data_IF_659479284837
#
_entry.id   IF_659479284837
#
_cell.length_a   1.000
_cell.length_b   1.000
_cell.length_c   1.000
_cell.angle_alpha   90.00
_cell.angle_beta   90.00
_cell.angle_gamma   90.00
#
_symmetry.space_group_name_H-M   'P 1'
#
loop_
_entity.id
_entity.type
_entity.pdbx_description
1 polymer ?
#
# COMPACT_ATOMS: atom_id res chain seq x y z
N UNK A 1 31.54 -76.49 16.46
CA UNK A 1 32.46 -77.35 15.31
C UNK A 1 31.47 -76.33 14.23
N UNK A 2 31.97 -76.13 13.19
CA UNK A 2 31.47 -76.13 11.95
C UNK A 2 31.82 -77.51 11.20
N UNK A 3 31.33 -78.03 9.87
CA UNK A 3 31.72 -77.24 9.04
C UNK A 3 30.49 -76.99 7.59
N UNK A 4 30.23 -75.78 6.96
CA UNK A 4 30.92 -75.73 5.57
C UNK A 4 30.61 -77.61 5.16
N UNK A 5 29.98 -77.02 3.58
CA UNK A 5 30.39 -77.46 2.47
C UNK A 5 29.18 -76.66 0.91
N UNK A 6 29.64 -76.04 0.37
CA UNK A 6 28.91 -76.06 -0.77
C UNK A 6 28.70 -76.68 -1.82
N UNK A 7 29.05 -76.69 -3.02
CA UNK A 7 28.05 -76.96 -4.38
C UNK A 7 27.87 -77.57 -5.43
N UNK A 8 27.02 -77.84 -6.36
CA UNK A 8 27.36 -77.76 -7.78
C UNK A 8 26.71 -79.45 -8.40
N UNK A 9 25.69 -78.62 -9.32
CA UNK A 9 25.52 -79.27 -10.76
C UNK A 9 25.06 -80.67 -11.55
N UNK A 10 23.94 -80.47 -12.11
CA UNK A 10 23.69 -81.34 -12.96
C UNK A 10 22.11 -81.52 -13.18
N UNK A 11 21.47 -81.03 -13.63
CA UNK A 11 20.64 -80.84 -14.86
C UNK A 11 19.48 -82.01 -15.23
N UNK A 12 18.59 -81.63 -15.15
CA UNK A 12 17.22 -81.58 -16.36
C UNK A 12 16.19 -82.16 -15.76
N UNK A 13 15.32 -81.49 -16.08
CA UNK A 13 13.64 -81.47 -15.76
C UNK A 13 12.86 -79.70 -16.00
N UNK A 14 12.43 -80.04 -16.94
CA UNK A 14 12.19 -78.87 -17.90
C UNK A 14 10.87 -77.85 -16.75
N UNK A 15 11.43 -76.44 -16.90
CA UNK A 15 10.35 -75.56 -15.87
C UNK A 15 9.71 -74.87 -16.73
N UNK A 16 8.68 -74.25 -16.72
CA UNK A 16 7.70 -73.35 -17.34
C UNK A 16 7.76 -72.45 -16.85
N UNK A 17 7.99 -70.69 -17.85
CA UNK A 17 7.88 -69.94 -18.27
C UNK A 17 8.60 -69.40 -17.36
N UNK A 18 9.01 -68.01 -18.06
CA UNK A 18 7.72 -66.64 -18.05
C UNK A 18 7.85 -65.49 -19.35
N UNK A 19 6.89 -65.15 -19.24
CA UNK A 19 7.07 -63.52 -17.76
C UNK A 19 5.71 -62.67 -18.30
N UNK A 20 5.05 -62.82 -17.39
CA UNK A 20 3.75 -62.32 -17.65
C UNK A 20 4.30 -60.50 -17.69
N UNK A 21 3.05 -60.22 -19.24
CA UNK A 21 3.19 -58.83 -19.61
C UNK A 21 2.30 -58.07 -18.73
N UNK A 22 3.02 -57.00 -17.87
CA UNK A 22 2.45 -55.88 -17.00
C UNK A 22 1.47 -55.37 -17.60
N UNK A 23 0.01 -55.94 -18.04
CA UNK A 23 -1.46 -54.86 -18.79
C UNK A 23 -1.37 -53.50 -18.26
N UNK A 24 -0.80 -52.90 -19.50
CA UNK A 24 -0.94 -51.46 -19.29
C UNK A 24 -2.44 -51.27 -19.26
N UNK A 25 -3.41 -50.54 -18.14
CA UNK A 25 -4.71 -50.49 -18.09
C UNK A 25 -5.17 -49.39 -18.95
N UNK A 26 -5.92 -49.94 -19.74
CA UNK A 26 -6.75 -49.00 -21.02
C UNK A 26 -7.24 -48.56 -20.30
N UNK A 27 -7.09 -47.06 -20.05
CA UNK A 27 -8.46 -45.90 -19.21
C UNK A 27 -9.53 -45.85 -20.28
N UNK A 28 -10.63 -45.83 -20.21
CA UNK A 28 -11.79 -45.30 -21.23
C UNK A 28 -11.50 -43.99 -21.59
N UNK A 29 -11.84 -42.95 -22.81
CA UNK A 29 -11.89 -41.72 -22.93
C UNK A 29 -12.63 -40.80 -22.06
N UNK A 30 -14.00 -41.57 -21.41
CA UNK A 30 -14.53 -41.08 -20.71
C UNK A 30 -14.25 -40.86 -18.99
N UNK A 31 -13.33 -42.31 -18.46
CA UNK A 31 -12.51 -41.48 -17.42
C UNK A 31 -11.20 -40.86 -17.16
N UNK A 32 -10.75 -40.45 -18.93
CA UNK A 32 -9.53 -39.51 -18.89
C UNK A 32 -10.34 -37.88 -19.27
N UNK A 33 -11.32 -38.38 -19.62
CA UNK A 33 -12.22 -36.72 -19.75
C UNK A 33 -12.82 -35.98 -18.51
N UNK A 34 -12.85 -37.23 -17.67
CA UNK A 34 -13.54 -36.86 -16.40
C UNK A 34 -12.34 -36.66 -15.34
N UNK A 35 -11.51 -36.94 -15.09
CA UNK A 35 -9.93 -36.43 -14.37
C UNK A 35 -9.36 -35.15 -14.92
N UNK A 36 -9.56 -34.81 -16.38
CA UNK A 36 -9.35 -33.92 -16.59
C UNK A 36 -10.62 -32.53 -16.41
N UNK A 37 -11.69 -33.07 -16.68
CA UNK A 37 -12.84 -32.14 -16.09
C UNK A 37 -12.66 -31.52 -14.24
N UNK A 38 -12.91 -32.58 -13.59
CA UNK A 38 -12.29 -32.55 -12.22
C UNK A 38 -11.31 -31.70 -11.87
N UNK A 39 -9.90 -31.82 -12.14
CA UNK A 39 -8.33 -31.07 -12.32
C UNK A 39 -8.32 -29.73 -12.43
N UNK A 40 -9.32 -29.42 -13.70
CA UNK A 40 -10.13 -27.92 -14.16
C UNK A 40 -10.96 -27.52 -13.64
N UNK A 41 -11.73 -27.88 -12.87
CA UNK A 41 -12.76 -27.51 -12.02
C UNK A 41 -12.04 -26.80 -10.39
N UNK A 42 -10.99 -27.86 -10.45
CA UNK A 42 -10.65 -28.02 -8.69
C UNK A 42 -9.70 -26.73 -8.26
N UNK A 43 -9.11 -26.38 -9.59
CA UNK A 43 -7.54 -25.59 -9.91
C UNK A 43 -8.77 -24.36 -10.39
N UNK A 44 -9.77 -24.04 -10.90
CA UNK A 44 -10.74 -22.99 -11.07
C UNK A 44 -11.26 -22.29 -9.84
N UNK A 45 -11.78 -23.07 -9.05
CA UNK A 45 -11.92 -23.37 -7.83
C UNK A 45 -11.44 -22.03 -6.65
N UNK A 46 -10.03 -23.21 -6.56
CA UNK A 46 -9.00 -22.43 -5.80
C UNK A 46 -8.52 -21.49 -6.04
N UNK A 47 -8.23 -21.16 -7.39
CA UNK A 47 -7.77 -19.83 -7.71
C UNK A 47 -8.98 -19.03 -7.47
N UNK A 48 -9.71 -19.20 -7.74
CA UNK A 48 -11.17 -18.29 -7.69
C UNK A 48 -11.35 -17.89 -6.09
N UNK A 49 -10.88 -18.60 -5.62
CA UNK A 49 -11.24 -18.77 -4.26
C UNK A 49 -9.95 -17.88 -3.42
N UNK A 50 -8.72 -17.87 -3.83
CA UNK A 50 -7.76 -17.39 -3.45
C UNK A 50 -8.07 -16.26 -3.93
N UNK A 51 -8.23 -15.73 -4.97
CA UNK A 51 -8.35 -14.33 -5.71
C UNK A 51 -9.83 -13.49 -4.43
N UNK A 52 -10.66 -14.26 -4.57
CA UNK A 52 -12.05 -13.82 -3.17
C UNK A 52 -11.52 -13.48 -2.07
N UNK A 53 -10.78 -14.21 -1.39
CA UNK A 53 -10.18 -13.90 -0.15
C UNK A 53 -9.26 -13.06 0.05
N UNK A 54 -8.46 -12.85 -1.13
CA UNK A 54 -7.30 -11.55 -1.10
C UNK A 54 -8.54 -10.45 -1.24
N UNK A 55 -9.16 -9.92 -2.08
CA UNK A 55 -9.86 -8.83 -2.38
C UNK A 55 -10.83 -8.75 -1.19
N UNK A 56 -11.56 -9.66 -0.49
CA UNK A 56 -12.09 -9.77 0.98
C UNK A 56 -11.41 -9.29 1.97
N UNK A 57 -9.90 -9.49 1.98
CA UNK A 57 -8.55 -9.14 2.77
C UNK A 57 -8.38 -7.78 2.60
N UNK A 58 -8.89 -6.89 1.02
CA UNK A 58 -8.50 -5.98 0.61
C UNK A 58 -9.87 -4.93 1.11
N UNK A 59 -10.97 -5.42 1.04
CA UNK A 59 -11.92 -4.73 1.04
C UNK A 59 -12.21 -4.37 2.92
N UNK A 60 -12.10 -5.40 3.41
CA UNK A 60 -11.86 -5.66 4.81
C UNK A 60 -10.61 -4.50 5.60
N UNK A 61 -9.52 -4.10 4.98
CA UNK A 61 -8.73 -3.54 5.61
C UNK A 61 -9.28 -1.94 4.57
N UNK A 62 -9.34 -2.04 3.58
CA UNK A 62 -9.55 -0.51 2.91
C UNK A 62 -11.03 0.21 3.21
N UNK A 63 -11.95 -0.22 3.37
CA UNK A 63 -13.66 -0.37 3.90
C UNK A 63 -13.60 1.77 5.26
N UNK A 64 -12.68 0.30 6.44
CA UNK A 64 -12.63 1.71 7.47
C UNK A 64 -11.83 2.72 7.43
N UNK A 65 -10.49 2.50 6.69
CA UNK A 65 -10.37 4.15 5.97
C UNK A 65 -10.75 4.86 4.98
N UNK A 66 -11.57 4.30 4.07
CA UNK A 66 -12.55 4.82 3.13
C UNK A 66 -13.76 5.52 4.30
N UNK A 67 -14.19 4.84 4.95
CA UNK A 67 -15.10 5.53 5.46
C UNK A 67 -14.59 6.49 6.67
N UNK A 68 -13.27 6.67 6.90
CA UNK A 68 -13.09 7.19 8.10
C UNK A 68 -12.76 8.50 7.14
N UNK A 69 -12.29 8.16 6.01
CA UNK A 69 -11.81 9.66 4.78
C UNK A 69 -13.00 10.56 4.21
N UNK A 70 -14.38 9.40 4.22
CA UNK A 70 -15.50 10.26 3.97
C UNK A 70 -15.86 10.86 4.93
N UNK A 71 -15.94 11.10 5.91
CA UNK A 71 -16.26 11.60 7.16
C UNK A 71 -15.32 12.96 7.14
N UNK A 72 -14.33 13.52 6.57
CA UNK A 72 -13.31 14.16 6.69
C UNK A 72 -14.15 15.16 5.96
N UNK A 73 -13.41 16.48 6.25
CA UNK A 73 -13.76 17.82 4.86
C UNK A 73 -13.02 17.61 4.09
N UNK A 74 -13.50 18.09 2.43
CA UNK A 74 -12.95 18.25 1.77
C UNK A 74 -11.62 19.03 1.58
N UNK A 75 -10.81 19.27 0.80
CA UNK A 75 -9.63 19.92 0.67
C UNK A 75 -9.67 21.23 0.24
N UNK A 76 -10.05 22.22 -0.09
CA UNK A 76 -10.17 23.52 -0.14
C UNK A 76 -8.54 24.04 -0.01
N UNK A 77 -7.50 24.29 -1.16
CA UNK A 77 -6.08 24.91 -0.59
C UNK A 77 -6.17 26.43 -0.75
N UNK A 78 -7.52 27.20 -0.75
CA UNK A 78 -7.78 28.78 -0.53
C UNK A 78 -8.25 28.91 1.18
N UNK A 79 -9.08 28.26 1.59
CA UNK A 79 -9.59 28.04 2.42
C UNK A 79 -8.85 27.77 3.91
N UNK A 80 -7.62 27.06 3.36
CA UNK A 80 -6.52 26.05 4.24
C UNK A 80 -5.60 27.61 4.33
N UNK A 81 -5.35 28.11 3.25
CA UNK A 81 -5.00 29.72 3.18
C UNK A 81 -4.97 30.50 4.20
N UNK A 82 -6.45 30.96 3.99
CA UNK A 82 -6.73 32.23 4.34
C UNK A 82 -7.01 31.55 5.92
N UNK A 83 -7.47 30.40 6.35
CA UNK A 83 -7.36 30.33 7.65
C UNK A 83 -5.53 30.09 8.33
N UNK A 84 -4.59 29.58 7.38
CA UNK A 84 -3.13 30.24 8.04
C UNK A 84 -2.96 31.57 7.93
N UNK A 85 -3.35 32.62 7.16
CA UNK A 85 -2.98 33.91 7.29
C UNK A 85 -4.22 34.58 8.35
N UNK A 86 -5.01 33.85 8.98
CA UNK A 86 -5.51 34.62 9.97
C UNK A 86 -4.84 33.77 11.78
N UNK A 87 -3.84 33.14 11.17
CA UNK A 87 -3.13 32.71 12.65
C UNK A 87 -2.14 33.42 12.42
N UNK A 88 -1.73 34.57 12.09
CA UNK A 88 -0.82 35.34 12.20
C UNK A 88 -1.87 37.10 12.59
N UNK A 89 -1.09 37.45 13.50
CA UNK A 89 -1.46 38.67 13.93
C UNK A 89 -1.52 39.60 13.19
N UNK A 90 -0.02 40.11 12.55
CA UNK A 90 0.67 41.49 11.74
C UNK A 90 1.29 40.76 10.98
N UNK A 91 1.53 41.76 9.85
CA UNK A 91 2.89 41.72 8.71
C UNK A 91 4.34 42.04 9.67
N UNK A 92 5.14 40.91 8.75
CA UNK A 92 6.27 41.02 9.59
C UNK A 92 6.34 39.70 10.79
N UNK A 93 5.55 39.48 11.41
CA UNK A 93 5.29 38.39 12.31
C UNK A 93 5.72 37.00 12.00
N UNK A 94 7.06 36.26 12.65
CA UNK A 94 7.56 34.73 12.46
C UNK A 94 6.68 33.71 13.17
N UNK A 95 6.62 32.60 12.67
CA UNK A 95 5.76 31.64 13.62
C UNK A 95 6.68 30.14 12.68
N UNK A 96 6.80 29.60 13.51
CA UNK A 96 7.47 28.08 13.18
C UNK A 96 6.24 27.08 12.33
N UNK A 97 6.69 26.37 11.70
CA UNK A 97 5.13 25.18 11.18
C UNK A 97 4.58 24.61 12.48
N UNK A 98 5.64 24.13 13.56
CA UNK A 98 5.02 23.84 14.42
C UNK A 98 4.23 24.66 15.31
N UNK A 99 4.15 25.66 15.78
CA UNK A 99 3.56 26.65 16.32
C UNK A 99 2.29 27.06 15.78
N UNK A 100 2.25 27.17 14.34
CA UNK A 100 1.05 27.00 13.74
C UNK A 100 -0.14 26.31 13.34
N UNK A 101 0.88 24.90 13.82
CA UNK A 101 -0.10 23.45 13.57
C UNK A 101 -0.60 22.70 14.62
N UNK A 102 -0.14 23.31 16.11
CA UNK A 102 -0.25 23.00 17.15
C UNK A 102 -1.96 22.71 17.35
N UNK A 103 -2.01 21.53 18.03
CA UNK A 103 -3.41 21.25 17.90
C UNK A 103 -4.25 20.76 16.75
N UNK A 104 -3.77 20.87 15.59
CA UNK A 104 -4.43 20.30 13.96
C UNK A 104 -4.39 18.73 14.35
N UNK A 105 -5.71 18.02 13.49
CA UNK A 105 -4.94 16.31 13.49
C UNK A 105 -4.40 16.11 11.86
N UNK A 106 -3.89 15.01 12.63
CA UNK A 106 -2.58 14.69 11.68
C UNK A 106 -2.63 14.71 10.14
N UNK A 107 -3.69 14.51 9.47
CA UNK A 107 -4.31 14.17 8.45
C UNK A 107 -4.54 15.56 7.66
N UNK A 108 -4.79 16.92 8.50
CA UNK A 108 -4.82 18.55 7.89
C UNK A 108 -3.06 19.02 8.04
N UNK A 109 -2.13 18.41 8.82
CA UNK A 109 -0.87 18.70 8.55
C UNK A 109 0.20 19.47 6.98
N UNK A 110 -0.36 18.04 6.24
CA UNK A 110 -0.07 17.85 5.02
C UNK A 110 -0.40 19.11 4.41
N UNK A 111 -1.96 19.26 4.53
CA UNK A 111 -3.51 20.55 3.63
C UNK A 111 -2.79 21.68 4.00
N UNK A 112 -2.15 22.16 5.23
CA UNK A 112 -1.79 23.18 5.53
C UNK A 112 0.00 23.66 5.06
N UNK A 113 0.24 22.50 5.09
CA UNK A 113 1.62 22.64 4.53
C UNK A 113 1.66 22.86 2.86
N UNK A 114 0.76 22.09 2.51
CA UNK A 114 0.58 22.73 0.69
C UNK A 114 0.34 24.04 0.33
N UNK A 115 -0.58 24.43 1.59
CA UNK A 115 -1.35 26.18 1.70
C UNK A 115 -0.63 26.96 1.86
N UNK A 116 0.40 26.82 3.25
CA UNK A 116 2.01 27.47 2.89
C UNK A 116 2.72 27.28 1.85
N UNK A 117 3.29 25.92 0.78
CA UNK A 117 3.58 26.35 0.42
C UNK A 117 3.54 26.96 -0.98
N UNK A 118 2.25 27.42 -1.72
CA UNK A 118 1.22 27.72 -2.39
C UNK A 118 1.27 29.43 -1.94
N UNK A 119 0.95 29.78 -0.48
CA UNK A 119 1.64 31.21 -0.24
C UNK A 119 2.73 31.60 -0.06
N UNK A 120 4.12 30.73 -0.30
CA UNK A 120 5.28 31.11 -0.54
C UNK A 120 5.50 31.55 -2.13
N UNK A 121 4.92 30.72 -2.77
CA UNK A 121 4.83 30.93 -4.42
C UNK A 121 4.18 32.03 -4.93
N UNK A 122 3.37 32.32 -4.23
CA UNK A 122 2.32 33.75 -4.46
C UNK A 122 3.13 35.26 -3.61
N UNK A 123 3.93 34.82 -2.65
CA UNK A 123 4.54 35.83 -1.64
C UNK A 123 4.29 36.37 -0.72
N UNK A 124 2.95 35.65 -0.37
CA UNK A 124 2.40 35.77 0.92
C UNK A 124 2.78 35.53 2.33
N UNK A 125 3.59 34.65 2.05
CA UNK A 125 4.62 34.21 3.11
C UNK A 125 5.84 34.15 2.76
N UNK A 126 7.11 34.40 3.51
CA UNK A 126 8.50 34.11 3.13
C UNK A 126 8.49 32.82 4.37
N UNK A 127 9.59 31.62 3.36
CA UNK A 127 9.61 30.49 4.33
C UNK A 127 11.37 30.37 4.43
N UNK A 128 11.94 30.05 5.50
CA UNK A 128 13.19 29.86 5.87
C UNK A 128 13.39 28.63 6.31
N UNK A 129 14.61 28.25 6.24
CA UNK A 129 14.87 26.91 7.57
C UNK A 129 16.02 27.55 8.19
N UNK A 130 15.94 26.71 9.46
CA UNK A 130 17.16 27.27 10.45
C UNK A 130 16.85 25.44 11.43
N UNK A 131 18.40 25.80 11.58
CA UNK A 131 18.59 24.57 12.74
C UNK A 131 18.67 24.59 14.23
N UNK A 132 17.77 24.24 15.13
CA UNK A 132 17.81 24.60 16.30
C UNK A 132 18.02 23.21 16.87
N UNK A 133 19.10 24.12 17.92
CA UNK A 133 20.09 22.72 18.73
C UNK A 133 19.44 22.78 20.05
N UNK A 134 18.81 22.03 20.54
CA UNK A 134 18.50 21.46 22.03
C UNK A 134 19.53 21.21 22.89
N UNK A 135 19.51 21.59 24.16
CA UNK A 135 20.01 21.54 25.73
C UNK A 135 20.76 20.17 25.22
N UNK A 136 20.50 18.97 25.04
CA UNK A 136 21.11 17.66 24.55
C UNK A 136 21.74 17.40 23.46
N UNK A 137 21.82 18.75 22.77
CA UNK A 137 22.74 19.07 21.30
C UNK A 137 22.11 17.89 20.22
N UNK A 138 20.74 17.77 20.35
CA UNK A 138 20.33 17.33 18.88
C UNK A 138 19.78 18.26 18.00
N UNK A 139 20.31 18.34 17.25
CA UNK A 139 20.09 19.26 16.11
C UNK A 139 18.79 19.15 15.16
N UNK A 140 17.53 19.94 15.06
CA UNK A 140 16.11 19.62 14.77
C UNK A 140 15.99 20.65 13.77
N UNK A 141 15.52 20.72 12.54
CA UNK A 141 15.65 21.42 10.83
C UNK A 141 14.09 21.76 11.59
N UNK A 142 13.73 23.25 11.59
CA UNK A 142 12.99 23.65 11.97
C UNK A 142 12.41 24.82 10.69
N UNK A 143 11.09 24.73 9.80
CA UNK A 143 10.91 25.79 9.46
C UNK A 143 9.94 27.16 9.55
N UNK A 144 11.11 28.14 9.62
CA UNK A 144 10.56 29.45 9.80
C UNK A 144 9.42 30.50 8.77
N UNK A 145 8.93 30.90 8.70
CA UNK A 145 7.44 31.15 8.20
C UNK A 145 6.84 33.11 8.49
N UNK A 146 7.43 33.53 7.77
CA UNK A 146 7.18 34.69 7.94
C UNK A 146 5.99 35.65 7.35
N UNK A 147 5.00 36.10 7.47
CA UNK A 147 4.10 36.70 6.98
C UNK A 147 4.51 38.48 6.40
N UNK A 148 4.50 38.27 4.95
CA UNK A 148 4.61 39.26 3.78
C UNK A 148 3.75 40.44 3.47
N UNK A 149 2.18 39.74 3.09
CA UNK A 149 1.40 39.87 3.02
C UNK A 149 -0.08 39.58 3.33
N UNK A 150 -1.52 40.58 3.80
CA UNK A 150 -2.24 39.59 4.29
C UNK A 150 -2.89 39.53 2.74
N UNK A 151 -3.00 40.05 1.93
CA UNK A 151 -4.43 39.57 0.53
C UNK A 151 -3.86 39.10 -0.25
N UNK A 152 -4.69 38.32 -0.41
CA UNK A 152 -4.70 37.21 -1.56
C UNK A 152 -5.35 37.65 -2.62
N UNK A 153 -4.12 38.51 -3.77
CA UNK A 153 -4.36 38.80 -4.72
C UNK A 153 -4.94 38.21 -6.49
N UNK A 154 -4.99 36.39 -6.04
CA UNK A 154 -5.19 35.74 -6.97
C UNK A 154 -6.59 35.68 -7.30
N UNK A 155 -7.84 36.00 -5.93
CA UNK A 155 -8.69 35.78 -6.15
C UNK A 155 -9.49 36.81 -7.20
N UNK A 156 -8.77 37.43 -8.08
CA UNK A 156 -9.27 38.11 -8.90
C UNK A 156 -10.23 37.25 -10.40
N UNK A 157 -10.09 36.32 -10.42
CA UNK A 157 -10.08 36.02 -11.72
C UNK A 157 -11.23 34.62 -11.48
N UNK A 158 -11.89 34.27 -10.21
CA UNK A 158 -13.30 33.51 -10.04
C UNK A 158 -14.61 34.59 -10.11
N UNK A 159 -14.45 35.83 -9.77
CA UNK A 159 -15.68 36.71 -9.60
C UNK A 159 -15.73 37.59 -10.96
N UNK A 160 -14.91 37.15 -12.28
CA UNK A 160 -15.27 37.51 -13.38
C UNK A 160 -15.21 36.68 -14.43
N UNK A 161 -16.29 35.70 -14.60
CA UNK A 161 -16.88 35.19 -16.11
C UNK A 161 -16.48 33.14 -15.66
N UNK A 162 -17.76 32.95 -15.12
CA UNK A 162 -18.00 31.40 -15.76
C UNK A 162 -19.41 31.98 -16.53
N UNK A 163 -18.78 31.66 -17.80
CA UNK A 163 -19.65 31.96 -18.98
C UNK A 163 -19.97 30.38 -18.91
#
# INVERSE_FOLDING_TARGET
CGPSQGPSQGLSQGDSQPIGDKGKKKFSLLELLHAHMLKYWSTTEEVTSDLVARVQEWEETMMPILEEEETRKEFDIHEYGDELLSMFKEVGEVKTLDELLVGRKKYEISRYFLACLMMANTYNVRVEHEIRKDKTGVETPVMRITLLKKNRHHEVFDKAGAL
#
